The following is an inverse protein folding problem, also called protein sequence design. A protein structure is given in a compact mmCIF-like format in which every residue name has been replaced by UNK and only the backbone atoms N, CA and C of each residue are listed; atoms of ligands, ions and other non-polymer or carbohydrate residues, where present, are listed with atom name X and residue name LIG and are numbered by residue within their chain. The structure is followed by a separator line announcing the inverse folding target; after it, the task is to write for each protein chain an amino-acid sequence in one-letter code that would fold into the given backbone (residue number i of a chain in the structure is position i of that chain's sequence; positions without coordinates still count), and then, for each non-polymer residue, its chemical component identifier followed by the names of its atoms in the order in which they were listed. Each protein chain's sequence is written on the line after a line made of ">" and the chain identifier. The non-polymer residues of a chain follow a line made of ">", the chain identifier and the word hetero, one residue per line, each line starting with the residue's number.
data_IF_542293361590
#
_entry.id   IF_542293361590
#
_cell.length_a   1.000
_cell.length_b   1.000
_cell.length_c   1.000
_cell.angle_alpha   90.00
_cell.angle_beta   90.00
_cell.angle_gamma   90.00
#
_symmetry.space_group_name_H-M   'P 1'
#
loop_
_entity.id
_entity.type
_entity.pdbx_description
1 polymer ?
#
# COMPACT_ATOMS: atom_id res chain seq x y z
N UNK A 1 41.99 -3.43 5.73
CA UNK A 1 41.33 -3.54 4.29
C UNK A 1 41.61 -4.64 3.54
N UNK A 2 40.90 -5.91 3.74
CA UNK A 2 41.31 -7.40 2.94
C UNK A 2 41.51 -6.72 1.46
N UNK A 3 42.40 -8.00 0.87
CA UNK A 3 42.85 -8.02 -0.47
C UNK A 3 41.61 -7.76 -1.55
N UNK A 4 40.63 -8.32 -1.26
CA UNK A 4 39.34 -8.35 -2.22
C UNK A 4 38.75 -6.90 -2.43
N UNK A 5 39.03 -6.18 -1.27
CA UNK A 5 38.24 -4.76 -1.09
C UNK A 5 39.46 -3.50 -2.16
N UNK A 6 40.90 -4.44 -2.28
CA UNK A 6 41.53 -3.03 -3.28
C UNK A 6 41.58 -3.52 -4.64
N UNK A 7 41.82 -5.05 -4.96
CA UNK A 7 41.00 -5.94 -6.28
C UNK A 7 39.86 -4.71 -6.65
N UNK A 8 38.67 -4.68 -6.13
CA UNK A 8 36.95 -4.15 -6.13
C UNK A 8 37.21 -2.78 -6.93
N UNK A 9 38.11 -1.94 -5.74
CA UNK A 9 38.33 -0.49 -6.16
C UNK A 9 38.89 -0.63 -7.25
N UNK A 10 40.25 -1.20 -7.71
CA UNK A 10 40.87 -1.15 -9.14
C UNK A 10 40.00 -1.44 -10.47
N UNK A 11 39.15 -2.41 -10.38
CA UNK A 11 38.06 -3.14 -10.91
C UNK A 11 37.12 -2.25 -11.29
N UNK A 12 36.93 -1.49 -10.30
CA UNK A 12 35.72 -0.47 -10.41
C UNK A 12 36.35 0.97 -10.10
N UNK A 13 37.08 1.51 -10.73
CA UNK A 13 37.71 2.61 -10.17
C UNK A 13 36.50 4.14 -9.25
N UNK A 14 35.54 4.33 -10.15
CA UNK A 14 34.59 5.57 -10.77
C UNK A 14 33.47 4.96 -9.61
N UNK A 15 32.82 3.85 -9.56
CA UNK A 15 32.01 3.57 -9.10
C UNK A 15 31.77 2.80 -7.84
N UNK A 16 33.06 2.41 -7.45
CA UNK A 16 33.25 1.29 -5.80
C UNK A 16 31.91 1.47 -5.21
N UNK A 17 32.16 2.79 -4.75
CA UNK A 17 31.72 3.85 -3.59
C UNK A 17 30.16 3.83 -3.82
N UNK A 18 29.79 3.56 -5.24
CA UNK A 18 27.74 3.74 -5.25
C UNK A 18 27.40 2.45 -5.27
N UNK A 19 28.55 1.20 -5.75
CA UNK A 19 28.08 -0.16 -5.69
C UNK A 19 28.20 -0.28 -4.00
N UNK A 20 28.83 0.39 -3.57
CA UNK A 20 28.26 -0.29 -2.26
C UNK A 20 27.53 0.75 -1.32
N UNK A 21 27.24 1.38 -1.75
CA UNK A 21 25.85 2.46 -1.37
C UNK A 21 25.06 1.97 -1.57
N UNK A 22 24.62 1.34 -3.11
CA UNK A 22 23.70 0.77 -3.54
C UNK A 22 23.67 -1.00 -3.09
N UNK A 23 24.55 -0.93 -2.29
CA UNK A 23 24.65 -2.93 -1.53
C UNK A 23 23.65 -2.92 -0.32
N UNK A 24 24.52 -1.57 0.34
CA UNK A 24 24.03 -1.01 1.52
C UNK A 24 22.43 -1.09 1.44
N UNK A 25 22.14 -0.10 0.27
CA UNK A 25 20.48 0.52 0.55
C UNK A 25 20.00 -1.12 -0.06
N UNK A 26 20.28 -1.97 -0.58
CA UNK A 26 19.32 -2.95 -1.29
C UNK A 26 19.74 -3.96 0.11
N UNK A 27 20.67 -3.97 0.76
CA UNK A 27 20.14 -4.75 1.82
C UNK A 27 18.84 -4.67 3.04
N UNK A 28 19.21 -2.89 3.27
CA UNK A 28 18.17 -2.38 3.87
C UNK A 28 17.35 -2.54 3.92
N UNK A 29 16.70 -2.65 2.41
CA UNK A 29 15.83 -3.00 1.54
C UNK A 29 15.42 -4.43 2.23
N UNK A 30 16.79 -5.57 1.77
CA UNK A 30 16.55 -6.83 2.05
C UNK A 30 15.51 -7.18 3.33
N UNK A 31 15.37 -6.63 4.12
CA UNK A 31 14.27 -6.95 5.09
C UNK A 31 12.99 -7.12 5.06
N UNK A 32 13.45 -8.42 3.94
CA UNK A 32 11.64 -9.05 3.46
C UNK A 32 10.80 -9.44 4.79
N UNK A 33 9.97 -8.83 5.01
CA UNK A 33 8.27 -9.54 5.94
C UNK A 33 8.82 -9.08 7.15
N UNK A 34 9.46 -8.13 7.99
CA UNK A 34 8.96 -8.03 9.30
C UNK A 34 7.64 -7.61 9.34
N UNK A 35 7.02 -8.72 10.83
CA UNK A 35 5.56 -8.56 11.04
C UNK A 35 5.36 -7.11 12.05
N UNK A 36 4.87 -6.83 11.98
CA UNK A 36 3.76 -5.56 13.14
C UNK A 36 4.64 -5.29 14.07
N UNK A 37 4.69 -6.68 14.78
CA UNK A 37 4.88 -6.63 15.95
C UNK A 37 6.32 -6.61 16.29
N UNK A 38 7.30 -7.52 15.70
CA UNK A 38 8.49 -7.02 15.40
C UNK A 38 9.14 -5.59 15.19
N UNK A 39 8.80 -5.00 14.27
CA UNK A 39 8.87 -3.86 14.18
C UNK A 39 8.49 -2.65 15.51
N UNK A 40 7.53 -2.78 16.10
CA UNK A 40 7.17 -2.44 17.36
C UNK A 40 8.33 -2.62 18.48
N UNK A 41 9.04 -3.77 18.38
CA UNK A 41 9.72 -4.23 19.21
C UNK A 41 11.07 -3.32 18.88
N UNK A 42 11.67 -3.56 17.59
CA UNK A 42 12.55 -2.82 17.36
C UNK A 42 12.51 -1.38 17.29
N UNK A 43 11.28 -0.78 17.12
CA UNK A 43 11.15 0.81 17.61
C UNK A 43 11.64 0.87 18.69
N UNK A 44 10.80 0.08 19.72
CA UNK A 44 10.95 0.71 21.20
C UNK A 44 12.59 0.20 21.55
N UNK A 45 13.08 -0.54 20.90
CA UNK A 45 14.26 -0.84 21.07
C UNK A 45 15.37 0.30 20.98
N UNK A 46 15.21 0.89 19.94
CA UNK A 46 15.61 1.60 19.20
C UNK A 46 15.93 3.48 20.13
N UNK A 47 14.69 3.48 20.34
CA UNK A 47 14.05 4.74 21.52
C UNK A 47 14.66 4.37 22.79
N UNK A 48 14.93 3.32 23.45
CA UNK A 48 15.36 3.30 24.53
C UNK A 48 16.65 3.61 24.70
N UNK A 49 17.92 2.81 23.27
CA UNK A 49 18.63 3.14 22.91
C UNK A 49 19.12 4.53 22.94
N UNK A 50 18.54 5.56 22.31
CA UNK A 50 19.17 6.92 21.64
C UNK A 50 18.53 7.72 22.96
N UNK A 51 17.26 7.28 24.11
CA UNK A 51 17.01 8.22 24.81
C UNK A 51 18.12 8.16 26.02
N UNK A 52 19.03 6.84 26.41
CA UNK A 52 20.00 6.68 27.16
C UNK A 52 21.39 7.21 26.90
N UNK A 53 21.71 7.12 25.58
CA UNK A 53 22.61 8.06 24.63
C UNK A 53 22.55 9.43 24.87
N UNK A 54 21.78 10.02 24.65
CA UNK A 54 21.19 11.50 25.10
C UNK A 54 21.02 11.68 26.67
N UNK A 55 20.69 10.98 27.16
CA UNK A 55 20.68 11.11 28.60
C UNK A 55 21.95 10.78 29.45
N UNK A 56 22.84 10.06 28.87
CA UNK A 56 24.02 10.24 28.73
C UNK A 56 24.85 11.29 28.53
N UNK A 57 25.23 11.96 27.18
CA UNK A 57 25.51 12.94 26.81
C UNK A 57 25.11 14.12 27.52
N UNK A 58 23.92 14.48 28.14
CA UNK A 58 23.67 15.59 28.59
C UNK A 58 23.91 15.52 30.38
N UNK A 59 24.05 14.37 30.57
CA UNK A 59 24.69 14.26 32.41
C UNK A 59 26.46 14.85 31.99
N UNK A 60 26.94 13.81 31.41
CA UNK A 60 28.17 13.96 31.04
C UNK A 60 28.55 15.33 30.63
N UNK A 61 28.36 15.05 30.09
CA UNK A 61 28.93 16.35 28.61
C UNK A 61 28.08 17.91 28.72
N UNK A 62 27.07 17.92 29.55
CA UNK A 62 26.26 18.78 29.15
C UNK A 62 25.27 19.64 27.99
N UNK A 63 25.18 18.13 27.09
CA UNK A 63 24.74 18.49 25.74
C UNK A 63 23.54 18.32 26.01
N UNK A 64 22.45 19.62 25.63
CA UNK A 64 20.82 19.07 25.65
C UNK A 64 20.67 18.90 23.97
N UNK A 65 19.41 18.22 23.81
CA UNK A 65 18.99 17.75 22.77
C UNK A 65 17.66 17.30 22.57
N UNK A 66 16.70 17.43 21.22
CA UNK A 66 15.37 16.65 21.25
C UNK A 66 15.49 16.47 19.93
N UNK A 67 14.71 14.94 20.12
CA UNK A 67 14.51 14.46 18.56
C UNK A 67 13.30 13.08 18.43
N UNK A 68 12.66 13.30 17.39
CA UNK A 68 11.42 12.43 16.64
C UNK A 68 12.26 11.49 16.35
N UNK A 69 11.63 10.49 16.38
CA UNK A 69 11.09 9.33 15.09
C UNK A 69 10.08 8.83 15.49
N UNK A 70 9.87 8.41 13.86
CA UNK A 70 8.53 7.66 13.50
C UNK A 70 8.52 6.51 12.35
N UNK A 71 7.73 5.78 12.43
CA UNK A 71 8.16 4.77 11.63
C UNK A 71 7.82 5.42 9.90
N UNK A 72 8.74 4.92 8.85
CA UNK A 72 8.31 4.98 7.44
C UNK A 72 7.38 4.53 6.47
N UNK A 73 6.65 3.06 7.19
CA UNK A 73 6.08 2.50 6.35
C UNK A 73 4.52 2.79 6.95
N UNK A 74 4.30 3.56 6.10
CA UNK A 74 2.44 3.74 6.41
C UNK A 74 1.18 3.20 6.83
N UNK A 75 1.32 2.32 6.88
CA UNK A 75 0.49 0.62 7.17
C UNK A 75 1.10 0.16 8.22
N UNK A 76 2.25 0.40 7.67
CA UNK A 76 3.48 0.15 9.19
C UNK A 76 2.79 0.54 10.05
N UNK A 77 3.66 1.35 10.69
CA UNK A 77 3.96 2.20 11.63
C UNK A 77 3.21 3.40 12.32
N UNK A 78 2.00 3.31 11.78
CA UNK A 78 0.14 4.28 12.46
C UNK A 78 0.73 4.62 14.00
N UNK A 79 1.03 3.16 14.77
CA UNK A 79 1.62 3.67 16.49
C UNK A 79 2.77 4.09 16.44
N UNK A 80 4.11 4.27 15.73
CA UNK A 80 4.99 4.29 16.18
C UNK A 80 5.51 5.79 16.00
N UNK A 81 5.13 6.55 16.83
CA UNK A 81 5.90 7.52 16.78
C UNK A 81 6.58 7.96 18.71
N UNK A 82 7.82 8.43 18.75
CA UNK A 82 8.29 9.19 19.83
C UNK A 82 8.95 10.49 19.27
N UNK A 83 8.81 11.31 20.89
CA UNK A 83 9.48 12.76 21.07
C UNK A 83 10.31 12.07 22.13
N UNK A 84 11.32 12.29 22.47
CA UNK A 84 12.25 12.83 23.85
C UNK A 84 12.94 14.19 23.52
N UNK A 85 12.88 14.56 25.00
CA UNK A 85 14.12 15.80 25.19
C UNK A 85 14.92 15.61 26.42
N UNK A 86 16.41 15.86 26.51
CA UNK A 86 17.02 16.08 27.91
C UNK A 86 16.13 18.03 28.56
N UNK A 87 16.54 17.37 29.63
CA UNK A 87 15.93 18.95 30.61
C UNK A 87 16.23 20.45 30.21
N UNK A 88 16.71 20.71 29.39
CA UNK A 88 16.76 22.25 28.38
C UNK A 88 16.50 22.17 27.19
N UNK A 89 16.03 21.18 27.13
CA UNK A 89 14.97 20.85 25.61
C UNK A 89 13.61 20.33 25.52
N UNK A 90 13.21 20.46 27.15
CA UNK A 90 12.12 20.51 27.19
C UNK A 90 11.09 21.49 26.39
N UNK A 91 10.07 21.24 26.01
CA UNK A 91 8.98 22.08 25.21
C UNK A 91 9.14 22.91 24.12
N UNK A 92 10.36 22.53 23.71
CA UNK A 92 11.26 22.75 22.47
C UNK A 92 10.08 23.10 21.50
N UNK A 93 8.91 21.84 21.05
CA UNK A 93 8.36 21.68 19.98
C UNK A 93 7.39 22.94 20.19
N UNK A 94 6.69 22.91 21.03
CA UNK A 94 5.54 23.76 21.65
C UNK A 94 5.87 25.27 22.10
N UNK A 95 7.20 25.42 22.01
CA UNK A 95 7.40 26.90 22.23
C UNK A 95 8.15 27.16 20.88
N UNK A 96 9.00 26.80 19.79
CA UNK A 96 9.31 27.29 18.61
C UNK A 96 8.66 26.46 17.51
N UNK A 97 7.78 25.63 17.53
CA UNK A 97 7.03 25.10 16.57
C UNK A 97 5.28 25.20 16.66
N UNK A 98 5.36 25.60 18.24
CA UNK A 98 3.59 25.65 18.68
C UNK A 98 3.18 24.42 18.02
N UNK A 99 3.45 23.62 18.20
CA UNK A 99 3.09 22.26 18.40
C UNK A 99 3.22 20.95 20.02
N UNK A 100 2.58 20.68 20.54
CA UNK A 100 2.92 19.69 21.37
C UNK A 100 2.99 18.04 20.97
N UNK A 101 3.61 17.25 21.39
CA UNK A 101 4.27 16.32 21.33
C UNK A 101 3.50 15.76 20.60
N UNK A 102 2.02 15.69 20.25
CA UNK A 102 1.37 14.55 19.53
C UNK A 102 1.40 15.12 18.21
N UNK A 103 1.41 16.41 18.41
CA UNK A 103 1.05 17.53 16.84
C UNK A 103 2.84 17.59 15.80
N UNK A 104 3.30 17.60 16.86
CA UNK A 104 4.39 17.39 16.06
C UNK A 104 4.79 15.97 15.54
N UNK A 105 4.17 14.85 16.14
CA UNK A 105 4.70 13.83 15.82
C UNK A 105 3.71 13.29 14.52
N UNK A 106 2.74 14.41 14.62
CA UNK A 106 1.56 13.91 13.35
C UNK A 106 1.94 14.41 12.23
N UNK A 107 2.48 15.55 12.62
CA UNK A 107 3.26 16.68 11.83
C UNK A 107 4.13 15.85 11.03
N UNK A 108 5.02 15.12 11.60
CA UNK A 108 6.27 14.51 10.75
C UNK A 108 5.79 12.92 10.20
N UNK A 109 5.17 12.61 10.84
CA UNK A 109 4.38 11.24 9.91
C UNK A 109 4.00 11.90 9.10
N UNK A 110 3.09 12.58 8.64
CA UNK A 110 2.33 13.18 7.86
C UNK A 110 3.78 13.32 6.57
N UNK A 111 4.42 14.48 7.09
CA UNK A 111 5.69 14.39 6.20
C UNK A 111 6.40 13.54 5.58
N UNK A 112 6.57 12.45 6.50
CA UNK A 112 7.11 10.94 6.11
C UNK A 112 5.84 10.16 4.92
N UNK A 113 5.43 10.13 5.54
CA UNK A 113 4.00 9.20 4.31
C UNK A 113 4.13 10.49 3.41
N UNK A 114 3.98 11.38 2.87
CA UNK A 114 4.13 12.17 1.66
C UNK A 114 5.14 12.25 1.26
N UNK A 115 6.05 12.31 1.47
CA UNK A 115 7.32 11.71 0.94
C UNK A 115 7.10 10.16 0.10
N UNK A 116 7.29 9.09 1.14
CA UNK A 116 7.03 7.99 0.40
C UNK A 116 5.85 8.00 -0.54
N UNK A 117 5.05 8.66 -0.37
CA UNK A 117 4.05 8.16 -1.65
C UNK A 117 4.70 9.34 -3.26
N UNK A 118 5.39 10.17 -2.65
CA UNK A 118 6.10 11.38 -3.74
C UNK A 118 7.14 10.02 -4.18
N UNK A 119 7.58 9.14 -3.70
CA UNK A 119 8.92 8.10 -4.30
C UNK A 119 8.17 7.15 -4.74
N UNK A 120 7.31 6.67 -4.24
CA UNK A 120 6.39 5.46 -5.39
C UNK A 120 5.73 6.26 -6.90
N UNK A 121 5.11 7.61 -6.63
CA UNK A 121 5.00 8.10 -7.94
C UNK A 121 5.66 8.16 -8.45
N UNK A 122 7.36 8.74 -8.63
CA UNK A 122 8.01 9.22 -9.22
C UNK A 122 8.64 7.91 -9.44
N UNK A 123 8.36 6.54 -9.10
CA UNK A 123 8.82 4.75 -9.68
C UNK A 123 8.00 4.99 -10.61
N UNK A 124 6.98 4.83 -10.33
CA UNK A 124 5.55 4.53 -11.46
C UNK A 124 5.81 5.45 -12.56
N UNK A 125 6.66 6.66 -12.68
CA UNK A 125 6.13 7.70 -13.62
C UNK A 125 7.80 7.51 -14.36
N UNK A 126 8.74 7.21 -14.01
CA UNK A 126 10.40 7.32 -14.56
C UNK A 126 10.14 6.12 -15.51
N UNK A 127 9.49 4.97 -15.11
CA UNK A 127 9.01 3.54 -16.38
C UNK A 127 8.26 4.35 -17.87
N UNK A 128 8.40 5.35 -17.65
CA UNK A 128 6.92 6.22 -18.97
C UNK A 128 7.89 7.18 -19.91
N UNK A 129 8.92 7.44 -19.24
CA UNK A 129 9.96 8.14 -20.47
C UNK A 129 10.53 7.63 -21.11
N UNK A 130 10.53 7.36 -22.12
CA UNK A 130 10.61 7.56 -23.56
C UNK A 130 9.34 8.27 -24.35
N UNK A 131 9.71 9.00 -25.32
CA UNK A 131 8.62 9.92 -25.94
C UNK A 131 8.00 11.22 -25.77
N UNK A 132 8.64 11.95 -25.53
CA UNK A 132 8.24 13.35 -26.51
C UNK A 132 7.23 13.70 -26.02
N UNK A 133 7.24 15.52 -25.96
CA UNK A 133 6.87 16.76 -26.14
C UNK A 133 5.91 17.27 -25.59
N UNK A 134 6.32 18.31 -25.10
CA UNK A 134 5.69 19.58 -24.95
C UNK A 134 4.52 20.02 -24.05
N UNK A 135 5.10 21.01 -23.04
CA UNK A 135 4.26 22.01 -22.20
C UNK A 135 3.36 23.21 -23.20
N UNK A 136 2.03 23.53 -22.43
CA UNK A 136 2.16 24.82 -22.70
C UNK A 136 0.72 25.38 -22.21
N UNK A 137 0.41 25.90 -21.11
CA UNK A 137 -0.64 27.23 -20.70
C UNK A 137 -2.20 26.77 -20.42
N UNK A 138 -2.19 27.13 -19.02
CA UNK A 138 -3.56 27.73 -18.72
C UNK A 138 -4.34 29.27 -19.44
N UNK A 139 -5.20 29.02 -19.44
CA UNK A 139 -6.04 30.19 -19.30
C UNK A 139 -7.70 30.43 -18.61
N UNK A 140 -8.39 30.92 -18.33
CA UNK A 140 -9.55 30.97 -17.21
C UNK A 140 -11.05 30.92 -18.08
N UNK A 141 -11.67 30.66 -17.98
CA UNK A 141 -13.33 31.36 -17.50
C UNK A 141 -14.13 31.25 -18.94
N UNK A 142 -15.35 30.86 -18.49
CA UNK A 142 -16.65 31.24 -19.48
C UNK A 142 -17.72 29.91 -19.22
N UNK A 143 -18.55 30.32 -18.89
CA UNK A 143 -19.85 29.39 -18.41
C UNK A 143 -20.65 29.18 -20.09
N UNK A 144 -21.36 27.73 -19.79
CA UNK A 144 -22.67 27.37 -20.40
C UNK A 144 -22.54 27.29 -21.58
N UNK A 145 -23.16 25.74 -22.07
CA UNK A 145 -23.78 24.79 -22.66
C UNK A 145 -23.75 23.72 -22.59
N UNK A 146 -24.86 22.99 -21.71
CA UNK A 146 -25.13 21.45 -21.90
C UNK A 146 -25.25 21.11 -23.20
N UNK A 147 -24.63 19.82 -23.24
CA UNK A 147 -24.53 18.35 -24.55
C UNK A 147 -23.97 17.55 -23.48
N UNK A 148 -25.22 16.37 -22.96
CA UNK A 148 -25.31 15.25 -22.60
C UNK A 148 -24.19 14.41 -23.37
N UNK A 149 -23.25 14.18 -22.41
CA UNK A 149 -22.22 12.71 -23.02
C UNK A 149 -22.11 12.30 -21.70
N UNK A 150 -22.66 10.41 -21.54
CA UNK A 150 -23.26 9.97 -20.37
C UNK A 150 -21.54 9.55 -19.73
N UNK A 151 -20.68 10.38 -19.24
CA UNK A 151 -19.89 10.14 -18.02
C UNK A 151 -20.98 9.71 -16.88
N UNK A 152 -20.57 8.62 -16.15
CA UNK A 152 -20.61 8.01 -14.68
C UNK A 152 -20.37 9.15 -13.71
N UNK A 153 -21.79 9.52 -13.28
CA UNK A 153 -21.35 10.40 -11.55
C UNK A 153 -21.53 9.37 -10.82
N UNK A 154 -20.23 9.46 -10.43
CA UNK A 154 -19.43 8.83 -8.82
C UNK A 154 -20.65 8.77 -8.12
N UNK A 155 -21.42 8.58 -7.80
CA UNK A 155 -22.37 8.92 -6.47
C UNK A 155 -21.53 7.84 -5.07
N UNK A 156 -20.37 8.33 -4.85
CA UNK A 156 -19.48 7.83 -3.77
C UNK A 156 -20.61 7.63 -2.27
N UNK A 157 -21.30 6.53 -2.58
CA UNK A 157 -21.59 5.43 -0.90
C UNK A 157 -20.96 5.48 0.19
N UNK A 158 -20.38 6.05 0.59
CA UNK A 158 -19.84 5.40 1.90
C UNK A 158 -20.56 4.42 2.72
N UNK A 159 -19.98 3.57 2.28
CA UNK A 159 -20.61 2.04 3.07
C UNK A 159 -19.70 1.67 3.96
N UNK A 160 -19.49 2.07 5.47
CA UNK A 160 -19.79 2.96 6.55
C UNK A 160 -18.84 1.43 7.02
N UNK A 161 -17.83 0.81 6.41
CA UNK A 161 -17.16 -0.91 6.70
C UNK A 161 -15.28 -0.24 6.58
N UNK A 162 -14.97 -0.30 7.31
CA UNK A 162 -13.89 -0.56 8.09
C UNK A 162 -12.58 -1.66 7.10
N UNK A 163 -12.52 -1.28 5.49
CA UNK A 163 -12.13 -2.34 4.63
C UNK A 163 -10.49 -3.12 4.99
N UNK A 164 -9.73 -1.87 5.73
CA UNK A 164 -8.46 -2.34 6.46
C UNK A 164 -8.63 -2.26 7.83
N UNK A 165 -8.56 -2.98 8.38
CA UNK A 165 -8.26 -3.06 9.86
C UNK A 165 -6.67 -4.04 9.96
N UNK A 166 -5.77 -2.32 9.73
CA UNK A 166 -4.42 -2.40 10.00
C UNK A 166 -3.44 -2.84 8.50
N UNK A 167 -2.36 -3.02 8.31
CA UNK A 167 -1.45 -2.99 7.62
C UNK A 167 -1.59 -3.66 6.40
N UNK A 168 -2.48 -4.64 5.93
CA UNK A 168 -2.77 -5.55 4.57
C UNK A 168 -3.77 -5.40 4.33
N UNK A 169 -3.73 -5.19 2.68
CA UNK A 169 -4.97 -5.54 1.95
C UNK A 169 -5.59 -6.72 2.49
N UNK A 170 -6.55 -7.23 2.98
CA UNK A 170 -7.28 -7.93 3.64
C UNK A 170 -7.41 -9.12 2.53
N UNK A 171 -6.40 -9.77 1.32
CA UNK A 171 -7.15 -10.54 0.69
C UNK A 171 -7.09 -11.93 0.15
N UNK A 172 -7.02 -12.72 1.59
CA UNK A 172 -7.75 -13.60 2.30
C UNK A 172 -9.02 -13.66 2.83
N UNK A 173 -9.48 -12.30 3.19
CA UNK A 173 -10.19 -11.82 3.87
C UNK A 173 -11.60 -10.65 3.24
N UNK A 174 -11.22 -10.82 1.97
CA UNK A 174 -12.03 -9.61 1.01
C UNK A 174 -13.52 -10.20 0.87
N UNK A 175 -13.27 -11.25 0.38
CA UNK A 175 -14.26 -12.30 -0.08
C UNK A 175 -15.96 -11.74 1.25
N UNK A 176 -15.47 -12.45 2.44
CA UNK A 176 -15.95 -12.14 3.80
C UNK A 176 -17.03 -10.77 4.00
N UNK A 177 -15.57 -10.11 3.89
CA UNK A 177 -15.52 -8.44 4.00
C UNK A 177 -16.74 -8.06 3.28
N UNK A 178 -16.34 -8.00 1.96
CA UNK A 178 -17.65 -7.50 1.17
C UNK A 178 -18.82 -8.06 1.36
N UNK A 179 -19.17 -9.40 1.91
CA UNK A 179 -20.93 -10.09 2.12
C UNK A 179 -21.01 -9.00 3.44
N UNK A 180 -19.80 -9.26 4.51
CA UNK A 180 -20.28 -8.72 5.80
C UNK A 180 -21.04 -6.73 5.35
N UNK A 181 -20.10 -6.45 4.57
CA UNK A 181 -20.53 -5.06 3.99
C UNK A 181 -21.84 -4.61 3.47
N UNK A 182 -22.29 -5.91 2.83
CA UNK A 182 -23.27 -5.69 1.39
C UNK A 182 -22.71 -5.39 0.24
N UNK A 183 -21.75 -5.73 -0.20
CA UNK A 183 -21.11 -5.00 -1.19
C UNK A 183 -20.60 -6.40 -2.07
N UNK A 184 -20.72 -6.10 -3.76
CA UNK A 184 -20.53 -7.10 -4.65
C UNK A 184 -19.50 -6.42 -5.78
N UNK A 185 -18.23 -6.73 -6.18
CA UNK A 185 -17.41 -6.82 -6.82
C UNK A 185 -17.78 -7.13 -8.22
N UNK A 186 -18.00 -6.66 -9.27
CA UNK A 186 -18.18 -7.09 -10.78
C UNK A 186 -16.74 -6.39 -11.88
N UNK A 187 -16.28 -7.25 -12.33
CA UNK A 187 -15.54 -7.51 -13.60
C UNK A 187 -14.26 -7.81 -13.05
N UNK A 188 -14.30 -8.25 -12.28
CA UNK A 188 -12.98 -9.01 -11.92
C UNK A 188 -12.05 -9.60 -12.99
N UNK A 189 -10.78 -9.20 -13.32
CA UNK A 189 -10.24 -9.94 -13.92
C UNK A 189 -10.13 -11.46 -14.54
N UNK A 190 -10.52 -12.05 -15.43
CA UNK A 190 -10.44 -13.57 -15.28
C UNK A 190 -8.87 -14.42 -14.93
N UNK A 191 -7.71 -13.26 -15.79
CA UNK A 191 -6.10 -13.86 -15.74
C UNK A 191 -5.90 -14.07 -14.23
N UNK A 192 -6.73 -12.68 -13.71
CA UNK A 192 -5.62 -12.54 -11.51
C UNK A 192 -6.49 -14.24 -11.10
N UNK A 193 -6.09 -14.64 -10.37
CA UNK A 193 -6.79 -15.16 -8.99
C UNK A 193 -7.87 -14.01 -8.10
N UNK A 194 -8.48 -14.67 -8.13
CA UNK A 194 -9.67 -14.12 -7.35
C UNK A 194 -8.89 -13.77 -5.12
N UNK A 195 -9.26 -12.66 -4.47
CA UNK A 195 -8.35 -12.57 -3.48
C UNK A 195 -9.03 -14.31 -2.68
N UNK A 196 -7.93 -14.30 -2.14
CA UNK A 196 -7.94 -15.54 -1.06
C UNK A 196 -8.04 -16.96 -1.75
N UNK A 197 -8.47 -16.86 -3.25
CA UNK A 197 -8.42 -18.23 -4.16
C UNK A 197 -6.82 -18.93 -4.00
N UNK A 198 -6.80 -20.32 -3.82
CA UNK A 198 -5.75 -20.97 -3.44
C UNK A 198 -5.31 -21.97 -4.35
N UNK A 199 -3.95 -21.76 -5.32
CA UNK A 199 -3.18 -21.92 -6.32
C UNK A 199 -3.23 -23.50 -6.20
N UNK A 200 -3.94 -24.79 -7.20
CA UNK A 200 -3.73 -25.84 -7.31
C UNK A 200 -2.31 -26.49 -6.68
N UNK A 201 -0.97 -25.75 -7.12
CA UNK A 201 -0.32 -26.88 -7.20
C UNK A 201 0.93 -26.47 -5.56
N UNK A 202 0.10 -26.03 -4.96
CA UNK A 202 1.04 -26.04 -3.10
C UNK A 202 0.52 -27.58 -2.46
N UNK A 203 1.38 -28.40 -2.46
CA UNK A 203 1.52 -29.27 -1.18
C UNK A 203 2.11 -28.44 0.03
N UNK A 204 1.07 -28.48 1.01
CA UNK A 204 1.23 -27.63 2.38
C UNK A 204 1.64 -26.48 2.30
N UNK A 205 0.96 -25.69 2.06
CA UNK A 205 1.23 -23.85 2.70
C UNK A 205 0.56 -23.21 1.88
N UNK A 206 -0.59 -22.83 2.43
CA UNK A 206 -1.69 -21.88 1.99
C UNK A 206 -1.47 -20.70 1.40
N UNK A 207 -2.23 -20.05 0.57
CA UNK A 207 -1.94 -18.88 -0.19
C UNK A 207 -1.53 -17.66 1.10
N UNK A 208 -0.10 -17.10 0.01
CA UNK A 208 0.27 -16.26 0.83
C UNK A 208 -0.19 -14.36 1.33
N UNK A 209 -1.36 -14.27 0.52
CA UNK A 209 -2.10 -13.19 0.37
C UNK A 209 -2.08 -12.71 -0.52
N UNK A 210 -1.93 -11.47 -0.69
CA UNK A 210 -1.23 -10.76 -2.07
C UNK A 210 -0.24 -10.71 -3.00
N UNK A 211 0.70 -11.73 -2.32
CA UNK A 211 1.83 -11.83 -2.65
C UNK A 211 2.33 -12.74 -3.86
N UNK A 212 1.26 -13.78 -3.57
CA UNK A 212 0.89 -14.67 -4.44
C UNK A 212 0.77 -14.91 -5.91
N UNK A 213 0.60 -13.32 -6.02
CA UNK A 213 0.45 -12.79 -7.45
C UNK A 213 1.51 -12.76 -8.10
N UNK A 214 1.54 -12.95 -9.23
CA UNK A 214 2.71 -12.70 -10.30
C UNK A 214 3.29 -11.08 -10.38
N UNK A 215 4.13 -11.01 -10.80
CA UNK A 215 4.25 -9.16 -11.35
C UNK A 215 3.16 -9.26 -12.58
N UNK A 216 3.17 -9.92 -13.41
CA UNK A 216 1.86 -9.76 -15.14
C UNK A 216 0.35 -9.87 -14.20
N UNK A 217 -0.04 -10.22 -12.91
CA UNK A 217 -1.54 -10.24 -12.80
C UNK A 217 -1.61 -9.10 -11.48
N UNK A 218 -0.67 -8.42 -11.05
CA UNK A 218 -0.43 -7.67 -10.07
C UNK A 218 -0.33 -6.09 -11.34
N UNK A 219 -0.27 -6.31 -12.46
CA UNK A 219 -0.10 -5.29 -13.18
C UNK A 219 -1.94 -5.45 -14.19
N UNK A 220 -2.00 -6.05 -14.68
CA UNK A 220 -3.45 -7.14 -14.74
C UNK A 220 -4.19 -6.02 -13.76
N UNK A 221 -4.35 -6.45 -12.56
CA UNK A 221 -5.36 -5.53 -11.23
C UNK A 221 -5.19 -3.79 -11.27
N UNK A 222 -4.05 -3.82 -11.26
CA UNK A 222 -4.06 -2.90 -11.09
C UNK A 222 -4.47 -1.66 -12.41
N UNK A 223 -4.65 -2.16 -13.86
CA UNK A 223 -4.74 -1.56 -14.53
C UNK A 223 -6.17 -1.84 -14.52
N UNK A 224 -7.03 -2.88 -14.06
CA UNK A 224 -8.70 -2.82 -14.17
C UNK A 224 -9.20 -2.26 -13.04
N UNK A 225 -8.31 -1.87 -11.73
CA UNK A 225 -8.22 -1.03 -10.87
C UNK A 225 -8.53 0.76 -11.10
N UNK A 226 -7.63 0.77 -12.05
CA UNK A 226 -7.83 2.61 -12.67
C UNK A 226 -8.33 2.53 -14.00
N UNK A 227 -9.33 1.68 -14.40
CA UNK A 227 -10.20 1.60 -15.79
C UNK A 227 -11.07 2.41 -15.28
N UNK A 228 -11.35 3.31 -15.24
CA UNK A 228 -13.14 4.06 -15.52
C UNK A 228 -13.82 4.14 -16.13
N UNK A 229 -13.65 3.04 -17.24
CA UNK A 229 -14.76 2.66 -18.11
C UNK A 229 -15.97 1.44 -17.78
N UNK A 230 -17.06 1.45 -18.19
CA UNK A 230 -18.10 0.73 -18.19
C UNK A 230 -17.92 -0.63 -17.81
N UNK A 231 -16.77 -1.25 -17.92
CA UNK A 231 -16.11 -2.70 -18.26
C UNK A 231 -15.12 -2.70 -17.54
N UNK A 232 -14.72 -1.56 -16.75
CA UNK A 232 -13.97 -1.75 -15.22
C UNK A 232 -14.06 -2.18 -14.44
N UNK A 233 -13.25 -2.90 -13.60
CA UNK A 233 -13.59 -3.50 -12.31
C UNK A 233 -14.32 -2.04 -11.22
N UNK A 234 -15.31 -2.95 -10.50
CA UNK A 234 -16.60 -2.00 -9.70
C UNK A 234 -16.72 -2.25 -8.82
N UNK A 235 -17.00 -1.89 -7.35
CA UNK A 235 -17.87 -2.28 -6.20
C UNK A 235 -19.28 -1.67 -6.43
N UNK A 236 -20.18 -2.44 -5.95
CA UNK A 236 -21.78 -1.88 -6.02
C UNK A 236 -22.45 -2.46 -4.47
N UNK A 237 -23.01 -1.75 -3.44
CA UNK A 237 -23.76 -1.74 -2.72
C UNK A 237 -25.36 -2.89 -3.19
N UNK A 238 -25.23 -3.73 -2.60
CA UNK A 238 -26.22 -4.80 -2.57
C UNK A 238 -27.44 -4.34 -2.16
N UNK A 239 -28.69 -5.05 -2.30
CA UNK A 239 -29.97 -4.84 -1.89
C UNK A 239 -30.00 -4.47 -0.23
N UNK A 240 -30.47 -3.71 0.54
CA UNK A 240 -30.61 -3.91 1.90
C UNK A 240 -30.86 -5.24 2.73
N UNK A 241 -31.74 -6.16 1.58
CA UNK A 241 -32.12 -7.58 2.33
C UNK A 241 -30.68 -8.38 1.50
N UNK A 242 -29.77 -7.89 1.33
CA UNK A 242 -29.04 -9.28 0.60
C UNK A 242 -28.23 -9.54 1.38
N UNK A 243 -27.89 -8.61 2.49
CA UNK A 243 -26.22 -8.93 3.10
C UNK A 243 -26.41 -10.00 3.68
N UNK A 244 -27.54 -11.06 4.35
CA UNK A 244 -27.80 -12.59 5.06
C UNK A 244 -27.68 -13.60 3.68
N UNK A 245 -27.66 -13.34 2.62
CA UNK A 245 -27.89 -13.88 1.09
C UNK A 245 -26.51 -13.90 0.71
N UNK A 246 -25.92 -13.30 1.30
CA UNK A 246 -24.29 -12.91 1.00
C UNK A 246 -23.24 -13.48 2.16
N UNK A 247 -23.61 -13.42 3.17
CA UNK A 247 -23.10 -14.06 4.51
C UNK A 247 -23.31 -15.54 4.44
N UNK A 248 -24.37 -15.94 3.90
CA UNK A 248 -24.46 -17.58 3.95
C UNK A 248 -23.83 -18.00 2.51
N UNK A 249 -23.50 -16.97 1.86
CA UNK A 249 -22.77 -18.01 0.34
C UNK A 249 -23.60 -18.13 -0.09
N UNK A 250 -24.86 -17.90 -1.14
CA UNK A 250 -25.83 -18.28 -1.28
C UNK A 250 -26.11 -17.50 -2.57
N UNK A 251 -25.10 -16.26 -2.15
CA UNK A 251 -25.34 -15.44 -3.69
C UNK A 251 -23.33 -14.98 -3.74
N UNK A 252 -22.87 -15.35 -4.88
CA UNK A 252 -21.38 -14.13 -5.35
C UNK A 252 -21.26 -12.92 -4.60
N UNK A 253 -19.72 -12.72 -4.27
CA UNK A 253 -19.41 -11.61 -3.39
C UNK A 253 -18.96 -10.73 -4.52
N UNK A 254 -18.02 -11.24 -5.54
CA UNK A 254 -16.90 -11.34 -6.56
C UNK A 254 -17.50 -11.71 -8.46
N UNK A 255 -17.89 -10.83 -9.16
CA UNK A 255 -17.99 -11.57 -10.19
C UNK A 255 -16.41 -11.01 -11.04
N UNK A 256 -16.30 -12.43 -12.06
CA UNK A 256 -15.53 -12.33 -12.98
C UNK A 256 -15.85 -11.44 -14.32
N UNK A 257 -14.97 -11.17 -14.94
CA UNK A 257 -15.08 -10.90 -16.47
C UNK A 257 -15.40 -12.13 -17.39
N UNK A 258 -16.45 -11.66 -18.33
CA UNK A 258 -16.81 -12.88 -19.50
C UNK A 258 -15.40 -13.00 -19.72
N UNK A 259 -15.08 -14.60 -20.17
CA UNK A 259 -13.57 -15.23 -20.85
C UNK A 259 -13.54 -14.69 -22.08
N UNK A 260 -12.14 -14.76 -22.75
CA UNK A 260 -12.00 -14.38 -23.90
C UNK A 260 -12.10 -15.14 -25.02
N UNK A 261 -12.56 -14.79 -25.77
CA UNK A 261 -13.77 -15.20 -27.18
C UNK A 261 -12.60 -16.47 -27.92
N UNK A 262 -11.16 -16.83 -27.04
CA UNK A 262 -10.65 -17.97 -27.32
C UNK A 262 -10.51 -18.98 -26.50
N UNK A 263 -11.19 -18.40 -25.40
CA UNK A 263 -11.13 -19.35 -24.07
C UNK A 263 -12.03 -20.58 -24.41
N UNK A 264 -11.78 -21.99 -23.80
CA UNK A 264 -12.45 -22.91 -23.61
C UNK A 264 -13.48 -23.45 -22.76
N UNK A 265 -13.51 -21.73 -22.10
CA UNK A 265 -14.81 -21.71 -20.45
C UNK A 265 -15.88 -20.63 -21.75
N UNK A 266 -16.92 -21.22 -21.43
CA UNK A 266 -18.10 -20.64 -21.82
C UNK A 266 -18.58 -19.80 -20.57
N UNK A 267 -18.13 -19.68 -19.44
CA UNK A 267 -18.53 -18.05 -18.13
C UNK A 267 -17.13 -17.83 -17.37
N UNK A 268 -17.54 -16.58 -17.10
CA UNK A 268 -16.35 -16.47 -15.85
C UNK A 268 -16.73 -16.16 -14.45
N UNK A 269 -15.84 -16.82 -14.07
CA UNK A 269 -15.53 -16.74 -12.47
C UNK A 269 -16.75 -15.85 -12.00
N UNK A 270 -16.76 -16.95 -10.56
CA UNK A 270 -17.74 -16.20 -9.62
C UNK A 270 -17.03 -16.68 -8.24
N UNK A 271 -16.83 -15.74 -7.57
CA UNK A 271 -16.79 -16.37 -5.97
C UNK A 271 -17.35 -15.85 -4.24
N UNK A 272 -17.75 -16.97 -3.82
CA UNK A 272 -19.05 -16.58 -2.56
C UNK A 272 -17.94 -16.22 -1.69
N UNK A 273 -18.47 -15.75 -0.56
CA UNK A 273 -17.86 -15.50 0.84
C UNK A 273 -17.34 -16.73 1.60
N UNK A 274 -16.93 -17.84 1.29
CA UNK A 274 -16.54 -19.28 1.92
C UNK A 274 -15.39 -19.67 0.78
N UNK A 275 -15.06 -18.26 -0.05
CA UNK A 275 -14.07 -18.38 -0.73
C UNK A 275 -14.21 -20.10 -2.19
N UNK A 276 -15.46 -19.96 -1.84
CA UNK A 276 -15.44 -21.23 -3.45
C UNK A 276 -16.02 -20.29 -4.62
N UNK A 277 -15.43 -21.14 -5.45
CA UNK A 277 -15.76 -20.69 -6.61
C UNK A 277 -15.93 -21.62 -7.77
N UNK A 278 -16.79 -20.85 -8.85
CA UNK A 278 -17.52 -21.35 -9.69
C UNK A 278 -17.23 -20.82 -11.00
N UNK A 279 -17.57 -21.56 -12.37
CA UNK A 279 -18.07 -20.91 -13.76
C UNK A 279 -19.35 -20.38 -13.73
N UNK A 280 -20.22 -19.67 -13.29
CA UNK A 280 -21.36 -19.51 -13.65
C UNK A 280 -21.69 -17.91 -14.04
N UNK A 281 -20.53 -17.03 -13.97
CA UNK A 281 -20.72 -16.03 -13.95
C UNK A 281 -20.87 -15.45 -15.72
N UNK A 282 -20.70 -13.70 -15.95
CA UNK A 282 -21.16 -13.59 -17.24
C UNK A 282 -20.60 -14.30 -18.54
N UNK A 283 -21.45 -14.68 -19.37
CA UNK A 283 -21.40 -15.58 -20.41
C UNK A 283 -20.17 -14.51 -21.54
#
# INVERSE_FOLDING_TARGET
>A
LSRCYKLFREEFPETWSDILDTFEEMEAVGGMDQTVSQRQQLFARLVKNLRQTFSGMAKAHRFEGVFIMAGSVVNQDGGLGHVFSTAGAVDFFAERCRADDNDIVGHFKAHIYHKASLTHLALLFEDGKNDGGSAAKKDEGGSAAKKDEGGRTHHTEKVGCQWATGKLFPWKGLPSRLAKSGVVCYNYPDSVPFPGQERQSRMKGGSKGISDLTLPECTTLLAALGDDSKEGLYFKSALSDSRGILQASLMPVIYGTAPAHNSHQTHGKRMYANLTVDRKGPP
#
